data_IF_550995228065
#
_entry.id   IF_550995228065
#
_cell.length_a   1.000
_cell.length_b   1.000
_cell.length_c   1.000
_cell.angle_alpha   90.00
_cell.angle_beta   90.00
_cell.angle_gamma   90.00
#
_symmetry.space_group_name_H-M   'P 1'
#
loop_
_entity.id
_entity.type
_entity.pdbx_description
1 polymer ?
#
# COMPACT_ATOMS: atom_id res chain seq x y z
N UNK A 1 -3.37 -7.89 9.06
CA UNK A 1 -3.98 -6.39 8.86
C UNK A 1 -4.08 -6.34 7.87
N UNK A 2 -2.85 -6.06 7.11
CA UNK A 2 -2.99 -5.55 5.80
C UNK A 2 -4.04 -6.25 4.75
N UNK A 3 -4.46 -7.06 4.27
CA UNK A 3 -5.52 -8.04 3.96
C UNK A 3 -6.89 -7.25 4.12
N UNK A 4 -6.96 -6.87 5.78
CA UNK A 4 -8.82 -6.68 6.20
C UNK A 4 -8.86 -4.74 5.62
N UNK A 5 -7.30 -4.45 6.12
CA UNK A 5 -7.47 -2.84 5.39
C UNK A 5 -7.66 -3.13 3.90
N UNK A 6 -7.15 -3.73 3.14
CA UNK A 6 -7.29 -3.74 2.03
C UNK A 6 -9.23 -3.91 1.16
N UNK A 7 -9.36 -5.15 2.07
CA UNK A 7 -11.00 -5.17 1.79
C UNK A 7 -11.76 -4.62 2.42
N UNK A 8 -11.38 -3.91 3.43
CA UNK A 8 -12.22 -2.40 3.40
C UNK A 8 -12.34 -1.48 2.58
N UNK A 9 -11.44 -1.04 1.78
CA UNK A 9 -11.10 -0.24 0.97
C UNK A 9 -11.44 -0.80 -0.26
N UNK A 10 -12.08 -2.01 0.04
CA UNK A 10 -12.47 -2.54 -1.52
C UNK A 10 -14.00 -2.41 -1.48
N UNK A 11 -14.62 -3.15 -0.18
CA UNK A 11 -15.86 -3.07 0.32
C UNK A 11 -16.93 -1.57 0.47
N UNK A 12 -15.62 -0.77 0.84
CA UNK A 12 -16.28 0.26 0.80
C UNK A 12 -15.86 1.47 -0.43
N UNK A 13 -15.60 0.86 -1.39
CA UNK A 13 -15.00 2.00 -2.49
C UNK A 13 -14.38 3.02 -2.04
N UNK A 14 -14.09 2.92 -1.22
CA UNK A 14 -13.00 4.11 -0.44
C UNK A 14 -11.32 4.17 -1.71
N UNK A 15 -11.40 5.92 -1.42
CA UNK A 15 -9.61 6.10 -1.71
C UNK A 15 -9.13 6.40 -0.70
N UNK A 16 -7.99 5.90 -0.85
CA UNK A 16 -7.25 5.66 0.55
C UNK A 16 -5.88 5.71 -0.36
N UNK A 17 -4.81 6.39 0.84
CA UNK A 17 -3.27 6.38 0.84
C UNK A 17 -2.86 5.80 1.68
N UNK A 18 -2.09 4.76 1.28
CA UNK A 18 -1.48 3.53 2.53
C UNK A 18 0.06 3.23 1.89
N UNK A 19 0.71 3.66 3.11
CA UNK A 19 2.18 3.29 3.35
C UNK A 19 2.16 1.88 3.88
N UNK A 20 2.74 1.21 2.86
CA UNK A 20 3.15 -0.54 3.00
C UNK A 20 4.58 -0.79 2.80
N UNK A 21 5.10 -1.65 3.40
CA UNK A 21 6.55 -2.72 2.68
C UNK A 21 6.06 -2.74 1.63
N UNK A 22 6.81 -3.38 0.49
CA UNK A 22 7.14 -3.48 -1.14
C UNK A 22 7.72 -4.92 -0.62
N UNK A 23 7.09 -5.72 -0.18
CA UNK A 23 6.60 -7.45 -0.41
C UNK A 23 6.45 -8.01 -0.93
N UNK A 24 7.75 -9.21 -1.44
CA UNK A 24 6.34 -10.12 -2.71
C UNK A 24 6.29 -11.29 -1.86
N UNK A 25 5.58 -11.96 -2.49
CA UNK A 25 4.98 -13.59 -2.18
C UNK A 25 3.80 -13.56 -1.17
N UNK A 26 3.48 -11.87 -0.59
CA UNK A 26 2.45 -12.13 0.23
C UNK A 26 0.92 -12.24 -0.29
N UNK A 27 0.21 -12.71 0.60
CA UNK A 27 -0.95 -13.63 0.59
C UNK A 27 -2.47 -12.33 -0.23
N UNK A 28 -1.67 -11.07 0.06
CA UNK A 28 -2.43 -10.10 -0.50
C UNK A 28 -2.38 -9.16 -1.72
N UNK A 29 -1.21 -9.76 -2.34
CA UNK A 29 -0.16 -9.16 -3.38
C UNK A 29 -1.38 -8.97 -4.80
N UNK A 30 -2.49 -9.30 -4.96
CA UNK A 30 -3.14 -9.28 -6.03
C UNK A 30 -4.18 -8.19 -5.30
N UNK A 31 -4.59 -8.68 -4.50
CA UNK A 31 -5.95 -7.41 -4.04
C UNK A 31 -5.16 -6.15 -3.73
N UNK A 32 -3.91 -5.73 -3.54
CA UNK A 32 -2.98 -4.48 -3.31
C UNK A 32 -3.15 -4.12 -4.82
N UNK A 33 -2.27 -4.98 -5.57
CA UNK A 33 -2.45 -4.96 -7.31
C UNK A 33 -3.45 -4.41 -8.15
N UNK A 34 -4.90 -4.88 -7.38
CA UNK A 34 -5.89 -4.88 -8.30
C UNK A 34 -6.58 -3.28 -7.64
N UNK A 35 -6.41 -2.40 -6.26
CA UNK A 35 -6.35 -1.91 -5.92
C UNK A 35 -5.44 -0.66 -6.20
N UNK A 36 -4.60 -0.80 -7.11
CA UNK A 36 -3.39 0.17 -6.72
C UNK A 36 -3.73 1.51 -8.01
N UNK A 37 -3.71 2.25 -7.74
CA UNK A 37 -4.13 3.51 -9.07
C UNK A 37 -2.88 3.41 -9.54
N UNK A 38 -1.87 3.99 -8.47
CA UNK A 38 -0.85 4.71 -8.75
C UNK A 38 0.03 4.42 -7.22
N UNK A 39 1.59 4.69 -7.38
CA UNK A 39 2.29 4.66 -5.98
C UNK A 39 3.71 5.33 -6.85
N UNK A 40 4.59 5.55 -5.04
CA UNK A 40 6.15 5.78 -5.47
C UNK A 40 6.64 5.12 -4.49
N UNK A 41 7.82 4.89 -4.86
CA UNK A 41 9.18 4.36 -3.66
C UNK A 41 9.64 5.30 -2.59
N UNK A 42 9.22 4.93 -1.32
CA UNK A 42 9.42 6.17 -0.40
C UNK A 42 11.21 5.70 -0.19
N UNK A 43 11.75 4.78 -0.19
CA UNK A 43 13.30 4.57 -0.05
C UNK A 43 13.05 3.09 0.93
N UNK A 44 14.36 2.99 1.73
CA UNK A 44 14.11 1.76 2.39
C UNK A 44 13.86 2.03 3.66
N UNK A 45 13.37 1.58 4.86
CA UNK A 45 12.46 1.63 5.80
C UNK A 45 13.37 1.89 7.00
N UNK A 46 14.72 1.69 6.78
CA UNK A 46 15.74 1.56 7.93
C UNK A 46 16.18 3.05 7.66
N UNK A 47 16.20 3.84 6.55
CA UNK A 47 16.73 5.24 6.56
C UNK A 47 15.42 6.15 6.49
N UNK A 48 14.36 6.11 6.47
CA UNK A 48 13.09 6.73 6.72
C UNK A 48 12.29 6.67 7.40
N UNK A 49 12.25 5.52 8.70
CA UNK A 49 11.72 5.42 9.85
C UNK A 49 12.73 5.47 11.19
N UNK A 50 11.93 5.62 11.96
CA UNK A 50 12.49 5.96 13.08
C UNK A 50 11.90 4.95 14.27
N UNK A 51 12.62 3.50 14.89
CA UNK A 51 11.89 2.89 15.59
C UNK A 51 11.42 3.73 16.78
N UNK A 52 10.09 3.49 17.08
CA UNK A 52 9.35 3.89 18.68
C UNK A 52 9.34 3.69 20.19
N UNK A 53 9.04 3.95 20.96
CA UNK A 53 9.72 3.52 22.16
C UNK A 53 9.40 2.48 22.73
N UNK A 54 8.12 1.71 22.07
CA UNK A 54 7.49 0.64 22.55
C UNK A 54 8.21 -0.20 21.49
N UNK A 55 8.91 -0.02 20.37
CA UNK A 55 9.37 -1.02 19.41
C UNK A 55 10.99 -0.87 20.12
N UNK A 56 11.45 -0.08 20.65
CA UNK A 56 12.50 -0.26 21.37
C UNK A 56 12.69 -1.21 22.77
N UNK A 57 12.08 -1.19 23.28
CA UNK A 57 11.25 -1.80 24.79
C UNK A 57 11.19 -3.13 24.91
N UNK A 58 10.60 -3.47 23.30
CA UNK A 58 10.33 -4.93 23.12
C UNK A 58 11.37 -5.19 21.88
N UNK A 59 12.23 -4.84 21.71
CA UNK A 59 13.47 -4.97 20.86
C UNK A 59 12.92 -5.46 19.52
N UNK A 60 12.07 -4.82 18.88
CA UNK A 60 11.67 -4.80 17.48
C UNK A 60 12.14 -4.13 16.64
N UNK A 61 11.84 -4.76 15.47
CA UNK A 61 13.14 -4.55 14.41
C UNK A 61 12.18 -3.50 13.43
N UNK A 62 12.64 -2.42 12.53
CA UNK A 62 11.59 -1.65 11.41
C UNK A 62 11.37 -2.90 10.26
N UNK A 63 10.29 -2.85 9.61
CA UNK A 63 10.05 -3.77 8.94
C UNK A 63 11.03 -3.46 7.62
N UNK A 64 11.59 -4.82 6.98
CA UNK A 64 12.69 -5.12 6.06
C UNK A 64 12.25 -4.21 4.62
N UNK A 65 13.16 -3.39 4.01
CA UNK A 65 13.03 -3.68 2.39
C UNK A 65 12.36 -2.10 2.22
N UNK A 66 11.90 -1.75 0.89
CA UNK A 66 11.43 -0.85 0.93
C UNK A 66 10.11 -0.60 0.88
N UNK A 67 9.98 1.00 1.86
CA UNK A 67 7.80 1.65 2.04
C UNK A 67 7.98 1.79 0.77
N UNK A 68 6.42 1.69 0.08
CA UNK A 68 5.08 2.61 -0.78
C UNK A 68 5.04 3.47 -0.51
N UNK A 69 4.20 4.55 -0.68
CA UNK A 69 3.07 5.17 -0.54
C UNK A 69 2.29 4.82 -1.67
N UNK A 70 1.06 4.53 -1.80
CA UNK A 70 0.37 3.92 -2.36
C UNK A 70 -0.85 4.27 -2.57
N UNK A 71 -1.71 4.97 -3.68
CA UNK A 71 -2.77 5.50 -4.21
C UNK A 71 -3.81 4.14 -4.53
N UNK A 72 -5.08 3.98 -3.29
CA UNK A 72 -5.49 2.56 -3.65
C UNK A 72 -7.20 3.60 -4.14
N UNK A 73 -7.87 2.82 -4.72
CA UNK A 73 -9.41 2.64 -4.98
C UNK A 73 -9.98 1.51 -5.18
N UNK A 74 -11.28 1.28 -4.17
CA UNK A 74 -12.11 0.16 -3.95
C UNK A 74 -12.82 0.49 -5.54
N UNK A 75 -13.10 1.16 -6.14
CA UNK A 75 -13.91 1.49 -7.55
C UNK A 75 -12.63 0.79 -8.73
N UNK A 76 -12.50 -0.35 -9.15
CA UNK A 76 -12.00 -1.26 -9.59
C UNK A 76 -11.06 -0.51 -11.05
N UNK A 77 -9.69 0.01 -11.87
CA UNK A 77 -9.43 0.59 -12.82
C UNK A 77 -10.09 1.16 -13.57
N UNK A 78 -10.45 2.62 -13.45
CA UNK A 78 -11.18 3.27 -14.75
C UNK A 78 -9.98 2.84 -15.88
N UNK A 79 -10.91 2.31 -16.59
CA UNK A 79 -10.06 2.34 -18.01
C UNK A 79 -9.90 3.89 -18.29
N UNK A 80 -8.92 4.15 -18.45
CA UNK A 80 -8.39 5.72 -19.22
C UNK A 80 -9.41 5.50 -20.60
N UNK A 81 -10.11 5.94 -20.84
CA UNK A 81 -11.16 6.36 -21.89
C UNK A 81 -9.98 7.13 -22.82
N UNK A 82 -8.64 6.37 -23.48
CA UNK A 82 -8.25 7.19 -24.65
C UNK A 82 -8.23 7.03 -25.92
N UNK A 83 -10.10 7.94 -25.93
CA UNK A 83 -10.35 8.01 -27.02
C UNK A 83 -11.16 9.44 -27.01
N UNK A 84 -11.20 10.38 -27.79
CA UNK A 84 -11.58 11.42 -28.21
C UNK A 84 -13.51 11.06 -28.50
N UNK A 85 -14.46 11.68 -27.70
CA UNK A 85 -15.93 11.81 -28.04
C UNK A 85 -15.60 12.22 -29.64
N UNK A 86 -16.50 11.63 -30.39
CA UNK A 86 -16.60 12.10 -31.60
C UNK A 86 -18.22 12.56 -31.47
#
# INVERSE_FOLDING_TARGET
MILRTLSKIWRDQATALVIMPNWRGQIWNDLQRRLTVSSVVLGKAEDILIAGAVMKENQLKLPPGNLMAIKMTGIGQEKYCSGECL
#
